data_IF_953701190703
#
_entry.id   IF_953701190703
#
_cell.length_a   1.000
_cell.length_b   1.000
_cell.length_c   1.000
_cell.angle_alpha   90.00
_cell.angle_beta   90.00
_cell.angle_gamma   90.00
#
_symmetry.space_group_name_H-M   'P 1'
#
loop_
_entity.id
_entity.type
_entity.pdbx_description
1 polymer ?
#
# COMPACT_ATOMS: atom_id res chain seq x y z
N UNK A 1 27.78 -7.94 25.20
CA UNK A 1 26.30 -8.08 25.89
C UNK A 1 25.10 -7.77 25.13
N UNK A 2 24.27 -8.66 24.71
CA UNK A 2 22.89 -8.65 23.90
C UNK A 2 22.28 -8.35 25.15
N UNK A 3 21.81 -7.29 25.09
CA UNK A 3 20.66 -6.65 26.09
C UNK A 3 19.29 -7.84 25.75
N UNK A 4 18.54 -7.71 26.79
CA UNK A 4 17.63 -8.13 26.64
C UNK A 4 16.25 -7.81 25.77
N UNK A 5 15.87 -9.23 25.21
CA UNK A 5 14.69 -9.33 23.80
C UNK A 5 13.23 -8.95 24.78
N UNK A 6 13.76 -8.00 25.36
CA UNK A 6 11.82 -7.42 26.44
C UNK A 6 11.47 -6.26 26.02
N UNK A 7 12.47 -5.23 25.32
CA UNK A 7 11.59 -4.01 24.69
C UNK A 7 11.29 -4.52 22.95
N UNK A 8 10.39 -5.14 22.46
CA UNK A 8 9.47 -4.97 21.61
C UNK A 8 9.21 -3.51 21.49
N UNK A 9 9.86 -2.62 20.51
CA UNK A 9 9.00 -1.00 20.74
C UNK A 9 8.08 -1.69 19.97
N UNK A 10 6.46 -1.49 20.01
CA UNK A 10 5.55 -1.12 18.89
C UNK A 10 6.61 -0.24 17.94
N UNK A 11 6.19 -0.52 16.78
CA UNK A 11 6.80 0.49 15.51
C UNK A 11 5.31 0.50 14.42
N UNK A 12 5.28 2.16 14.51
CA UNK A 12 4.64 2.11 12.87
C UNK A 12 5.51 2.64 11.86
N UNK A 13 5.16 2.09 10.87
CA UNK A 13 5.43 2.91 9.12
C UNK A 13 4.15 3.57 8.35
N UNK A 14 4.59 3.93 8.35
CA UNK A 14 3.70 5.06 7.20
C UNK A 14 4.68 5.73 5.90
N UNK A 15 3.82 5.31 4.66
CA UNK A 15 4.46 5.25 3.54
C UNK A 15 3.52 6.15 2.78
N UNK A 16 3.82 7.50 1.96
CA UNK A 16 3.26 8.43 1.48
C UNK A 16 3.99 8.55 0.08
N UNK A 17 3.26 8.68 -0.86
CA UNK A 17 3.32 8.87 -2.31
C UNK A 17 2.65 10.61 -3.06
N UNK A 18 3.28 11.25 -3.11
CA UNK A 18 2.86 12.55 -4.12
C UNK A 18 2.17 12.35 -5.01
N UNK A 19 0.82 12.71 -5.07
CA UNK A 19 0.01 12.96 -6.65
C UNK A 19 0.60 14.38 -7.59
N UNK A 20 0.81 13.87 -8.91
CA UNK A 20 0.91 15.09 -9.87
C UNK A 20 2.23 15.96 -9.82
N UNK A 21 3.19 15.21 -9.33
CA UNK A 21 4.57 15.62 -9.37
C UNK A 21 5.03 15.51 -10.76
N UNK A 22 4.70 14.56 -11.54
CA UNK A 22 4.99 14.42 -12.79
C UNK A 22 4.24 15.52 -13.70
N UNK A 23 3.32 15.86 -13.64
CA UNK A 23 3.03 16.96 -14.35
C UNK A 23 3.04 18.28 -13.78
N UNK A 24 3.87 18.29 -12.61
CA UNK A 24 3.91 19.84 -12.28
C UNK A 24 5.43 20.36 -13.04
N UNK A 25 6.27 19.00 -12.97
CA UNK A 25 7.41 18.89 -13.70
C UNK A 25 7.48 19.29 -15.02
N UNK A 26 6.58 18.67 -15.63
CA UNK A 26 6.13 18.50 -17.13
C UNK A 26 5.73 20.21 -17.77
N UNK A 27 4.95 20.71 -16.58
CA UNK A 27 4.21 21.81 -17.45
C UNK A 27 4.85 22.82 -16.60
N UNK A 28 5.53 22.67 -15.44
CA UNK A 28 6.10 24.51 -14.88
C UNK A 28 7.71 24.38 -14.51
N UNK A 29 8.08 22.73 -15.21
CA UNK A 29 9.13 22.84 -14.72
C UNK A 29 10.01 21.93 -13.23
N UNK A 30 11.14 21.68 -13.07
CA UNK A 30 11.77 21.20 -12.24
C UNK A 30 11.68 21.96 -10.84
N UNK A 31 12.20 23.09 -11.23
CA UNK A 31 12.38 23.89 -9.98
C UNK A 31 10.93 24.45 -9.22
N UNK A 32 9.32 24.22 -10.11
CA UNK A 32 8.23 24.15 -9.24
C UNK A 32 7.78 23.00 -8.50
N UNK A 33 8.72 21.66 -9.42
CA UNK A 33 8.35 20.47 -8.86
C UNK A 33 8.61 20.56 -7.42
N UNK A 34 10.16 21.15 -7.44
CA UNK A 34 10.93 21.04 -6.15
C UNK A 34 10.12 21.85 -5.09
N UNK A 35 10.15 22.82 -5.34
CA UNK A 35 8.88 23.79 -4.28
C UNK A 35 8.08 22.71 -4.04
N UNK A 36 7.26 21.96 -5.11
CA UNK A 36 6.22 21.30 -4.50
C UNK A 36 6.18 20.15 -3.40
N UNK A 37 7.43 19.27 -4.20
CA UNK A 37 8.10 18.07 -2.94
C UNK A 37 8.17 18.28 -1.56
N UNK A 38 8.95 20.16 -1.52
CA UNK A 38 9.51 20.83 -0.32
C UNK A 38 8.53 21.49 0.64
N UNK A 39 7.47 21.61 -0.25
CA UNK A 39 5.97 22.22 0.75
C UNK A 39 5.30 21.30 1.05
N UNK A 40 5.31 19.90 0.54
CA UNK A 40 4.75 18.47 1.00
C UNK A 40 5.65 18.00 2.22
N UNK A 41 6.79 18.07 2.13
CA UNK A 41 7.91 17.68 3.04
C UNK A 41 7.73 18.00 4.20
N UNK A 42 7.54 19.69 4.24
CA UNK A 42 7.24 20.98 5.38
C UNK A 42 6.16 20.22 6.02
N UNK A 43 5.11 19.83 5.74
CA UNK A 43 3.50 19.92 6.22
C UNK A 43 3.63 18.26 6.72
N UNK A 44 4.85 17.09 6.57
CA UNK A 44 5.04 15.77 7.03
C UNK A 44 5.67 16.29 8.38
N UNK A 45 6.87 17.22 8.33
CA UNK A 45 6.97 17.46 9.45
C UNK A 45 6.78 18.04 10.53
N UNK A 46 5.54 18.48 10.24
CA UNK A 46 4.33 19.23 11.40
C UNK A 46 3.82 18.21 11.93
N UNK A 47 3.29 17.07 11.44
CA UNK A 47 2.98 16.11 12.09
C UNK A 47 3.97 15.05 12.71
N UNK A 48 5.01 15.05 12.32
CA UNK A 48 6.16 14.13 13.92
C UNK A 48 6.31 14.77 15.08
N UNK A 49 6.67 13.66 15.78
CA UNK A 49 6.81 13.44 17.73
C UNK A 49 7.91 13.61 17.40
N UNK A 50 8.77 13.09 19.28
CA UNK A 50 10.37 12.96 19.32
C UNK A 50 10.40 11.80 19.28
N UNK A 51 9.45 10.81 19.13
CA UNK A 51 9.51 9.24 18.61
C UNK A 51 10.17 9.20 17.04
N UNK A 52 9.54 9.99 15.93
CA UNK A 52 9.33 9.66 15.28
C UNK A 52 10.23 9.91 13.96
N UNK A 53 10.88 9.47 12.61
CA UNK A 53 11.72 8.99 11.82
C UNK A 53 11.42 9.52 10.37
N UNK A 54 11.57 10.70 9.63
CA UNK A 54 10.74 11.58 8.01
C UNK A 54 11.90 10.65 7.47
N UNK A 55 11.90 10.18 6.31
CA UNK A 55 12.73 10.03 5.33
C UNK A 55 11.93 10.68 3.67
N UNK A 56 12.86 11.11 2.88
CA UNK A 56 12.53 11.18 1.66
C UNK A 56 13.06 9.48 0.85
N UNK A 57 12.36 8.24 0.49
CA UNK A 57 12.32 7.69 0.11
C UNK A 57 12.68 7.35 -1.64
N UNK A 58 12.02 7.94 -2.43
CA UNK A 58 12.28 8.32 -3.88
C UNK A 58 11.97 9.37 -4.33
N UNK A 59 11.61 9.78 -5.58
CA UNK A 59 11.25 11.23 -6.27
C UNK A 59 10.05 11.82 -5.40
N UNK A 60 9.07 11.41 -5.32
CA UNK A 60 7.75 11.26 -4.85
C UNK A 60 7.31 10.83 -3.58
N UNK A 61 8.20 10.00 -2.71
CA UNK A 61 7.88 8.90 -2.17
C UNK A 61 8.35 9.18 -0.45
N UNK A 62 7.95 9.16 0.55
CA UNK A 62 7.97 9.69 1.62
C UNK A 62 8.26 8.31 2.76
N UNK A 63 8.97 8.17 3.83
CA UNK A 63 8.58 7.39 5.06
C UNK A 63 8.55 8.18 6.26
N UNK A 64 7.76 7.66 6.83
CA UNK A 64 7.75 7.73 8.60
C UNK A 64 7.86 6.89 8.50
N UNK A 65 8.68 6.44 9.93
CA UNK A 65 8.92 5.47 11.53
C UNK A 65 8.49 6.62 12.19
N UNK A 66 7.85 5.61 13.23
CA UNK A 66 7.48 6.36 14.64
C UNK A 66 7.18 5.11 15.47
N UNK A 67 8.69 5.23 16.51
CA UNK A 67 8.76 4.45 17.58
C UNK A 67 7.58 4.67 18.92
N UNK A 68 7.09 3.78 19.36
CA UNK A 68 5.84 3.29 20.75
C UNK A 68 4.85 3.84 19.69
N UNK A 69 4.24 3.29 18.86
CA UNK A 69 3.18 3.60 17.70
C UNK A 69 2.27 2.69 17.79
N UNK A 70 0.91 3.47 18.02
CA UNK A 70 -0.38 3.08 18.54
C UNK A 70 -1.22 3.18 16.95
N UNK A 71 -2.31 2.47 16.53
CA UNK A 71 -2.94 2.56 15.59
C UNK A 71 -3.84 3.97 15.49
N UNK A 72 -4.29 4.54 16.70
CA UNK A 72 -4.99 5.74 17.06
C UNK A 72 -3.48 6.84 16.77
N UNK A 73 -2.34 6.78 17.33
CA UNK A 73 -1.65 7.74 16.87
C UNK A 73 -1.06 8.02 15.30
N UNK A 74 -1.05 6.87 14.44
CA UNK A 74 -0.84 7.03 12.87
C UNK A 74 -2.04 7.69 12.22
N UNK A 75 -3.40 7.16 12.51
CA UNK A 75 -4.72 7.61 12.24
C UNK A 75 -4.86 9.13 11.85
N UNK A 76 -4.62 9.79 13.51
CA UNK A 76 -4.33 11.03 14.17
C UNK A 76 -3.00 12.18 13.26
N UNK A 77 -2.41 11.70 13.03
CA UNK A 77 -1.17 12.07 12.21
C UNK A 77 -1.74 12.15 10.83
N UNK A 78 -2.33 11.08 10.04
CA UNK A 78 -2.80 11.04 8.71
C UNK A 78 -3.54 11.86 8.82
N UNK A 79 -4.66 12.23 9.73
CA UNK A 79 -6.13 13.29 9.57
C UNK A 79 -5.49 14.11 9.74
N UNK A 80 -4.40 14.76 10.99
CA UNK A 80 -3.37 16.21 11.07
C UNK A 80 -3.21 16.95 9.53
N UNK A 81 -2.27 16.04 8.89
CA UNK A 81 -2.01 16.25 7.83
C UNK A 81 -3.10 16.33 6.57
N UNK A 82 -3.80 16.20 7.06
CA UNK A 82 -4.80 15.87 5.49
C UNK A 82 -5.65 17.13 5.72
N UNK A 83 -6.23 17.20 6.91
CA UNK A 83 -6.61 18.61 7.80
C UNK A 83 -5.61 19.83 7.11
N UNK A 84 -4.69 19.73 7.26
CA UNK A 84 -3.67 20.92 6.86
C UNK A 84 -3.20 21.24 5.03
N UNK A 85 -3.17 20.25 4.60
CA UNK A 85 -3.50 19.98 2.85
C UNK A 85 -4.93 20.59 2.81
N UNK A 86 -5.95 20.05 3.37
CA UNK A 86 -7.17 20.61 3.11
C UNK A 86 -7.34 21.98 2.65
N UNK A 87 -6.92 22.91 4.09
CA UNK A 87 -6.44 24.07 4.17
C UNK A 87 -5.52 24.90 2.98
N UNK A 88 -4.56 24.16 3.11
CA UNK A 88 -3.59 24.83 2.29
C UNK A 88 -4.17 24.64 0.29
N UNK A 89 -4.83 23.86 0.35
CA UNK A 89 -5.60 23.96 -0.74
C UNK A 89 -6.50 24.36 -1.52
N UNK A 90 -7.07 24.88 -0.52
CA UNK A 90 -8.48 26.46 -0.52
C UNK A 90 -7.48 26.86 -1.52
N UNK A 91 -6.17 27.94 -0.91
CA UNK A 91 -5.87 29.12 -1.73
C UNK A 91 -4.58 28.57 -2.80
N UNK A 92 -4.38 27.93 -2.80
CA UNK A 92 -2.81 26.98 -3.54
C UNK A 92 -3.17 27.06 -4.91
N UNK A 93 -2.35 27.64 -5.82
CA UNK A 93 -2.11 27.44 -6.99
C UNK A 93 -2.24 26.26 -7.84
N UNK A 94 -1.36 25.53 -7.13
CA UNK A 94 -0.88 23.72 -7.14
C UNK A 94 -1.18 23.28 -6.32
N UNK A 95 -2.72 22.26 -6.17
CA UNK A 95 -3.17 21.51 -4.97
C UNK A 95 -2.28 20.26 -4.57
N UNK A 96 -1.71 20.14 -3.45
CA UNK A 96 -1.26 18.62 -2.95
C UNK A 96 -2.29 17.67 -3.00
N UNK A 97 -2.02 16.91 -3.39
CA UNK A 97 -2.52 15.19 -3.49
C UNK A 97 -1.86 13.99 -2.75
N UNK A 98 -2.00 13.44 -1.98
CA UNK A 98 -0.95 12.04 -1.53
C UNK A 98 -2.19 10.89 -1.98
N UNK A 99 -1.05 9.87 -1.74
CA UNK A 99 -1.44 8.51 -1.69
C UNK A 99 -0.87 8.22 -0.02
N UNK A 100 -1.38 7.23 0.93
CA UNK A 100 -0.67 7.05 2.03
C UNK A 100 -1.38 5.15 2.57
N UNK A 101 -0.10 4.70 3.08
CA UNK A 101 -1.02 3.23 3.54
C UNK A 101 0.23 3.49 4.90
N UNK A 102 -0.10 2.89 5.85
CA UNK A 102 0.47 2.65 7.52
C UNK A 102 0.11 1.25 7.74
N UNK A 103 1.47 0.59 8.51
CA UNK A 103 1.27 -0.58 9.32
C UNK A 103 1.97 -0.39 10.64
N UNK A 104 1.34 -1.42 11.36
CA UNK A 104 1.85 -1.27 13.15
C UNK A 104 2.68 -2.84 13.37
N UNK A 105 3.59 -3.29 13.97
CA UNK A 105 4.29 -3.71 14.63
C UNK A 105 3.98 -4.04 15.84
N UNK A 106 3.34 -4.63 16.65
CA UNK A 106 3.75 -4.82 18.16
C UNK A 106 3.32 -6.12 18.67
N UNK A 107 3.57 -6.02 19.84
CA UNK A 107 3.70 -7.58 21.15
C UNK A 107 2.84 -9.38 20.20
N UNK A 108 1.68 -8.52 19.51
CA UNK A 108 0.88 -9.67 19.36
C UNK A 108 0.82 -10.06 17.73
N UNK A 109 1.78 -9.03 17.35
CA UNK A 109 1.68 -8.62 15.75
C UNK A 109 2.92 -8.79 15.42
N UNK A 110 4.19 -9.05 15.76
CA UNK A 110 5.90 -8.81 15.27
C UNK A 110 6.06 -9.14 13.97
N UNK A 111 6.48 -7.74 13.19
CA UNK A 111 7.13 -7.73 12.14
C UNK A 111 8.12 -7.33 11.84
N UNK A 112 9.09 -7.75 10.55
CA UNK A 112 10.51 -6.98 10.50
C UNK A 112 10.30 -5.54 9.67
N UNK A 113 10.88 -4.54 10.21
CA UNK A 113 10.94 -3.57 9.58
C UNK A 113 10.66 -3.24 7.89
N UNK A 114 11.22 -4.17 7.13
CA UNK A 114 11.57 -4.60 5.32
C UNK A 114 9.55 -4.96 5.34
N UNK A 115 9.07 -5.76 6.07
CA UNK A 115 7.54 -6.37 6.05
C UNK A 115 6.47 -5.75 5.89
N UNK A 116 6.49 -4.50 7.46
CA UNK A 116 5.95 -3.16 7.57
C UNK A 116 6.25 -2.52 6.16
N UNK A 117 7.43 -1.59 5.90
CA UNK A 117 7.74 -0.88 5.12
C UNK A 117 6.79 -1.71 3.72
N UNK A 118 6.84 -3.06 3.35
CA UNK A 118 5.90 -3.65 2.11
C UNK A 118 4.50 -3.39 2.21
N UNK A 119 4.16 -3.43 3.46
CA UNK A 119 3.01 -4.12 4.00
C UNK A 119 2.17 -2.05 3.71
N UNK A 120 2.61 -1.41 4.29
CA UNK A 120 2.13 -0.15 4.30
C UNK A 120 2.68 0.62 2.80
N UNK A 121 3.56 0.14 2.01
CA UNK A 121 3.45 0.15 0.32
C UNK A 121 2.39 -0.01 0.02
N UNK A 122 1.74 -1.35 0.29
CA UNK A 122 0.69 -2.00 -0.78
C UNK A 122 -0.63 -1.51 -0.03
N UNK A 123 -1.05 -1.08 1.19
CA UNK A 123 -1.79 -0.01 1.70
C UNK A 123 -1.45 1.42 1.19
N UNK A 124 -0.89 2.13 0.59
CA UNK A 124 -0.21 3.16 0.09
C UNK A 124 -0.59 2.94 -1.28
N UNK A 125 -0.28 2.27 -2.08
CA UNK A 125 -0.93 2.04 -3.78
C UNK A 125 -2.32 1.88 -3.86
N UNK A 126 -3.48 1.22 -2.76
CA UNK A 126 -4.42 0.75 -2.34
C UNK A 126 -4.72 1.89 -2.46
N UNK A 127 -4.94 2.98 -1.96
CA UNK A 127 -4.91 4.30 -1.24
C UNK A 127 -5.30 5.45 -2.81
N UNK A 128 -3.75 5.22 -3.73
CA UNK A 128 -3.31 5.55 -4.38
C UNK A 128 -4.80 5.22 -6.11
N UNK A 129 -4.99 4.14 -5.88
CA UNK A 129 -5.89 4.00 -6.97
C UNK A 129 -7.54 3.84 -6.60
N UNK A 130 -7.63 4.07 -5.17
CA UNK A 130 -8.73 4.38 -4.83
C UNK A 130 -9.29 5.67 -5.32
N UNK A 131 -8.29 6.84 -4.98
CA UNK A 131 -8.45 8.47 -5.03
C UNK A 131 -8.53 8.33 -6.24
N UNK A 132 -7.61 7.36 -7.39
CA UNK A 132 -7.91 8.15 -9.35
C UNK A 132 -9.18 7.59 -9.27
N UNK A 133 -9.76 6.62 -8.95
CA UNK A 133 -11.02 5.92 -9.56
C UNK A 133 -12.04 7.26 -8.62
N UNK A 134 -11.75 7.61 -7.41
CA UNK A 134 -13.02 8.57 -7.11
C UNK A 134 -12.67 9.90 -8.35
N UNK A 135 -11.75 10.34 -8.81
CA UNK A 135 -11.82 11.42 -9.88
C UNK A 135 -12.24 11.09 -11.13
N UNK A 136 -11.87 9.56 -11.37
CA UNK A 136 -12.53 9.32 -12.83
C UNK A 136 -14.02 8.78 -12.96
N UNK A 137 -14.58 8.20 -11.50
CA UNK A 137 -15.63 7.53 -12.43
C UNK A 137 -17.05 7.78 -10.44
N UNK A 138 -16.42 8.56 -10.12
CA UNK A 138 -16.91 9.04 -8.35
C UNK A 138 -16.79 8.05 -7.40
N UNK A 139 -17.50 8.74 -6.37
CA UNK A 139 -17.60 7.79 -4.82
C UNK A 139 -18.29 6.54 -5.07
N UNK A 140 -19.08 6.25 -5.74
CA UNK A 140 -19.88 5.01 -5.45
C UNK A 140 -19.82 3.61 -6.48
N UNK A 141 -18.70 4.54 -7.22
CA UNK A 141 -17.54 3.51 -8.30
C UNK A 141 -16.29 2.84 -7.93
N UNK A 142 -15.80 3.65 -7.17
CA UNK A 142 -14.53 3.35 -6.27
C UNK A 142 -14.84 2.58 -5.05
N UNK A 143 -15.88 2.72 -4.50
CA UNK A 143 -16.61 1.83 -3.32
C UNK A 143 -16.73 0.86 -3.70
N UNK A 144 -17.12 0.16 -4.69
CA UNK A 144 -17.30 -0.81 -5.75
C UNK A 144 -16.34 -1.32 -5.41
N UNK A 145 -15.08 -0.61 -6.14
CA UNK A 145 -13.91 -1.58 -6.74
C UNK A 145 -13.29 -2.09 -5.47
N UNK A 146 -13.40 -1.19 -4.10
CA UNK A 146 -12.55 -1.91 -2.98
C UNK A 146 -13.45 -2.76 -2.66
N UNK A 147 -14.72 -2.88 -2.52
CA UNK A 147 -15.62 -3.84 -1.84
C UNK A 147 -15.62 -5.48 -2.24
N UNK A 148 -14.74 -5.32 -4.05
CA UNK A 148 -14.60 -6.32 -5.25
C UNK A 148 -13.20 -6.95 -4.51
N UNK A 149 -12.57 -6.17 -4.26
CA UNK A 149 -10.75 -6.39 -3.64
C UNK A 149 -11.34 -7.05 -2.50
N UNK A 150 -12.20 -6.52 -1.55
CA UNK A 150 -11.93 -6.79 0.13
C UNK A 150 -13.01 -8.59 -0.15
N UNK A 151 -13.96 -8.85 -1.29
CA UNK A 151 -14.95 -10.06 -1.44
C UNK A 151 -13.92 -10.96 -1.60
N UNK A 152 -12.89 -10.39 -2.98
CA UNK A 152 -11.86 -11.75 -3.10
C UNK A 152 -10.81 -12.06 -2.22
N UNK A 153 -10.89 -11.62 -1.25
CA UNK A 153 -9.54 -12.03 -0.43
C UNK A 153 -10.56 -12.55 0.75
N UNK A 154 -11.88 -12.57 1.46
CA UNK A 154 -12.78 -13.27 2.17
C UNK A 154 -13.31 -14.42 1.51
N UNK A 155 -13.88 -14.46 0.19
CA UNK A 155 -13.80 -15.63 -0.73
C UNK A 155 -12.49 -16.59 -0.55
N UNK A 156 -11.36 -15.87 -0.90
CA UNK A 156 -10.51 -16.66 -1.22
C UNK A 156 -10.20 -17.62 0.63
N UNK A 157 -10.64 -17.09 1.91
CA UNK A 157 -10.31 -17.78 3.41
C UNK A 157 -11.38 -18.09 3.42
N UNK A 158 -12.83 -18.14 2.93
CA UNK A 158 -13.78 -19.59 2.88
C UNK A 158 -13.47 -20.54 2.37
N UNK A 159 -13.04 -20.31 0.80
CA UNK A 159 -13.01 -21.42 0.00
C UNK A 159 -12.07 -22.32 0.97
N UNK A 160 -10.85 -21.85 1.16
CA UNK A 160 -9.64 -22.52 2.26
C UNK A 160 -10.19 -23.37 3.23
N UNK A 161 -11.48 -22.46 4.18
CA UNK A 161 -11.91 -22.82 5.38
C UNK A 161 -12.93 -24.07 5.26
N UNK A 162 -13.42 -24.14 3.89
CA UNK A 162 -14.77 -25.30 3.40
C UNK A 162 -13.80 -26.22 2.60
N UNK A 163 -12.72 -26.20 2.42
CA UNK A 163 -11.28 -27.29 2.26
C UNK A 163 -11.01 -27.70 2.92
N UNK A 164 -10.73 -27.08 3.96
CA UNK A 164 -9.94 -27.73 5.20
C UNK A 164 -10.90 -28.69 6.04
N UNK A 165 -12.82 -27.92 6.29
CA UNK A 165 -13.62 -28.56 6.92
C UNK A 165 -13.83 -29.99 6.11
N UNK A 166 -14.05 -29.88 4.53
CA UNK A 166 -14.40 -30.90 3.95
C UNK A 166 -13.86 -31.99 4.05
N UNK A 167 -12.41 -32.27 4.32
CA UNK A 167 -11.57 -33.09 4.04
C UNK A 167 -11.46 -34.05 4.67
N UNK A 168 -11.34 -35.54 3.57
CA UNK A 168 -11.26 -36.61 3.67
C UNK A 168 -9.81 -36.89 4.40
N UNK A 169 -9.52 -38.15 5.12
CA UNK A 169 -8.52 -38.60 5.52
C UNK A 169 -7.64 -39.25 4.11
N UNK A 170 -7.82 -39.23 3.11
CA UNK A 170 -7.57 -39.89 1.79
C UNK A 170 -6.88 -38.77 0.73
N UNK A 171 -7.55 -37.17 0.48
CA UNK A 171 -7.09 -36.15 0.53
C UNK A 171 -6.42 -35.11 0.69
N UNK A 172 -5.22 -35.19 -0.14
CA UNK A 172 -4.09 -34.27 0.44
C UNK A 172 -4.23 -33.11 -0.49
N UNK A 173 -4.12 -31.53 0.17
CA UNK A 173 -4.50 -30.48 -0.63
C UNK A 173 -2.77 -29.52 -0.13
N UNK A 174 -2.35 -28.87 -1.56
CA UNK A 174 -1.43 -28.40 -1.43
C UNK A 174 -1.33 -26.78 -1.72
N UNK A 175 -0.71 -26.00 -0.41
CA UNK A 175 -1.61 -24.32 -0.87
C UNK A 175 -0.06 -23.96 -1.68
N UNK A 176 -0.06 -23.45 -2.69
CA UNK A 176 1.13 -22.79 -3.51
C UNK A 176 0.69 -21.28 -3.50
N UNK A 177 1.74 -20.37 -2.68
CA UNK A 177 2.01 -18.85 -2.83
C UNK A 177 3.03 -18.98 -3.85
N UNK A 178 2.61 -17.65 -5.12
CA UNK A 178 4.11 -17.98 -5.91
C UNK A 178 3.70 -15.89 -6.07
N UNK A 179 4.82 -15.18 -6.27
CA UNK A 179 4.81 -13.76 -6.58
C UNK A 179 5.68 -13.38 -7.95
N UNK A 180 5.35 -12.52 -8.31
CA UNK A 180 6.11 -11.90 -9.60
C UNK A 180 7.48 -11.61 -9.51
N UNK A 181 8.80 -11.86 -9.18
CA UNK A 181 9.90 -10.97 -9.47
C UNK A 181 9.85 -10.07 -10.49
N UNK A 182 10.17 -8.99 -9.65
CA UNK A 182 10.84 -7.42 -10.04
C UNK A 182 9.48 -6.54 -10.71
N UNK A 183 7.81 -6.92 -10.40
CA UNK A 183 6.76 -6.71 -10.86
C UNK A 183 7.04 -5.38 -11.14
N UNK A 184 7.18 -4.47 -10.27
CA UNK A 184 7.15 -2.74 -10.24
C UNK A 184 8.60 -2.53 -11.73
N UNK A 185 9.18 -3.06 -11.90
CA UNK A 185 10.08 -2.76 -13.09
C UNK A 185 9.30 -3.15 -14.12
N UNK A 186 8.11 -3.56 -14.78
CA UNK A 186 7.02 -3.95 -15.65
C UNK A 186 6.37 -2.71 -16.00
N UNK A 187 6.07 -2.42 -14.45
CA UNK A 187 5.11 -1.13 -14.61
C UNK A 187 5.41 -0.39 -14.60
N UNK A 188 7.10 0.53 -14.28
CA UNK A 188 7.82 1.08 -14.74
C UNK A 188 8.30 1.55 -16.13
N UNK A 189 8.89 0.53 -16.85
CA UNK A 189 8.76 0.47 -18.35
C UNK A 189 7.91 0.47 -18.98
N UNK A 190 7.09 -0.35 -19.26
CA UNK A 190 5.99 -0.60 -19.81
C UNK A 190 4.43 -0.27 -19.10
N UNK A 191 4.11 0.52 -18.30
CA UNK A 191 2.94 0.96 -17.61
C UNK A 191 1.84 0.08 -17.17
N UNK A 192 0.86 0.35 -16.13
CA UNK A 192 0.19 -0.17 -15.34
C UNK A 192 -0.87 -1.17 -16.11
N UNK A 193 -1.35 -0.52 -17.15
CA UNK A 193 -2.09 -1.48 -18.24
C UNK A 193 -1.33 -2.44 -18.28
N UNK A 194 -0.10 -2.75 -19.30
CA UNK A 194 0.97 -3.98 -19.38
C UNK A 194 0.71 -4.28 -18.45
N UNK A 195 1.73 -4.09 -16.88
CA UNK A 195 1.59 -5.01 -15.66
C UNK A 195 0.03 -5.66 -15.33
N UNK A 196 -0.88 -4.69 -15.97
CA UNK A 196 -2.55 -5.96 -15.64
C UNK A 196 -2.71 -6.94 -16.28
N UNK A 197 -2.11 -6.72 -17.34
CA UNK A 197 -2.60 -7.84 -18.91
C UNK A 197 -1.62 -8.85 -18.45
N UNK A 198 -0.25 -9.01 -18.09
CA UNK A 198 0.66 -9.90 -17.23
C UNK A 198 -0.08 -10.81 -16.04
N UNK A 199 -0.40 -10.03 -14.93
CA UNK A 199 -0.99 -10.91 -14.34
C UNK A 199 -2.05 -11.43 -14.58
N UNK A 200 -2.72 -10.97 -15.66
CA UNK A 200 -3.84 -11.58 -15.83
C UNK A 200 -3.78 -12.60 -16.71
N UNK A 201 -2.67 -12.69 -17.67
CA UNK A 201 -1.95 -13.60 -18.37
C UNK A 201 -2.07 -14.84 -17.86
N UNK A 202 -0.56 -14.37 -15.80
CA UNK A 202 -0.52 -15.47 -15.20
C UNK A 202 -1.02 -16.28 -14.81
N UNK A 203 -2.97 -15.37 -13.80
CA UNK A 203 -3.55 -15.92 -13.68
C UNK A 203 -4.34 -16.90 -14.58
N UNK A 204 -4.61 -16.97 -15.54
CA UNK A 204 -5.17 -18.00 -16.16
C UNK A 204 -4.29 -19.29 -16.86
N UNK A 205 -3.05 -18.61 -16.88
CA UNK A 205 -1.84 -19.81 -16.87
C UNK A 205 -1.92 -21.12 -15.59
N UNK A 206 -2.18 -20.41 -14.75
CA UNK A 206 -2.40 -21.04 -13.20
C UNK A 206 -3.83 -22.00 -13.18
N UNK A 207 -4.81 -21.31 -13.67
CA UNK A 207 -6.01 -21.55 -13.95
C UNK A 207 -5.81 -22.85 -14.81
N UNK A 208 -5.40 -23.05 -15.86
CA UNK A 208 -4.74 -24.54 -16.53
C UNK A 208 -4.11 -25.29 -16.05
N UNK A 209 -3.45 -25.84 -14.89
CA UNK A 209 -2.93 -26.39 -14.04
C UNK A 209 -3.89 -27.70 -13.57
N UNK A 210 -3.42 -28.40 -14.96
CA UNK A 210 -4.69 -30.07 -14.37
C UNK A 210 -5.38 -30.32 -12.47
N UNK A 211 -4.68 -29.88 -11.80
CA UNK A 211 -4.38 -30.48 -10.73
C UNK A 211 -4.99 -29.15 -9.66
N UNK A 212 -5.31 -27.98 -10.07
CA UNK A 212 -5.68 -26.56 -9.87
C UNK A 212 -7.18 -27.02 -9.30
N UNK A 213 -7.53 -26.40 -8.15
CA UNK A 213 -8.88 -25.95 -7.80
C UNK A 213 -9.61 -24.83 -8.11
N UNK A 214 -8.72 -24.22 -7.24
CA UNK A 214 -8.73 -22.41 -7.96
C UNK A 214 -7.52 -21.85 -7.77
N UNK A 215 -7.49 -20.58 -7.90
CA UNK A 215 -6.46 -19.44 -8.07
C UNK A 215 -6.99 -18.28 -7.76
N UNK A 216 -6.28 -17.65 -6.48
CA UNK A 216 -6.91 -16.11 -6.35
C UNK A 216 -5.80 -15.46 -6.25
N UNK A 217 -5.82 -14.81 -7.07
CA UNK A 217 -5.14 -13.23 -6.91
C UNK A 217 -5.45 -12.27 -5.57
N UNK A 218 -4.14 -12.88 -4.64
CA UNK A 218 -3.88 -12.62 -3.04
C UNK A 218 -3.84 -10.76 -2.86
N UNK A 219 -2.69 -10.54 -2.94
CA UNK A 219 -2.45 -8.82 -3.45
C UNK A 219 -1.35 -8.90 -4.92
N UNK A 220 -1.75 -7.46 -5.09
CA UNK A 220 -1.01 -7.09 -6.48
C UNK A 220 -0.63 -7.98 -7.52
N UNK A 221 0.88 -8.79 -7.21
CA UNK A 221 1.38 -9.59 -7.96
C UNK A 221 1.86 -11.10 -7.72
N UNK A 222 1.08 -11.31 -6.03
CA UNK A 222 1.55 -12.12 -5.66
C UNK A 222 -0.48 -13.07 -5.92
N UNK A 223 0.04 -14.74 -6.47
CA UNK A 223 -1.29 -15.34 -6.16
C UNK A 223 -0.83 -16.92 -5.52
N UNK A 224 -2.16 -17.15 -5.06
CA UNK A 224 -1.99 -18.60 -4.22
C UNK A 224 -3.31 -19.38 -4.73
#
# INVERSE_FOLDING_TARGET
>A
QLQNADDTLDVGVMMFDMNNLKIINDTYGHEEGDVFIQTFASYLTRILTEDSFLARFGGDEFVIVQNHATWNQLEQMNLQLQTMIDTYNQTADHPLSYAVGYELSCKNHYYLIMDLLQMADEKMYQDKRYKKQLQKNGPLAARRSMLAESISTDSLKEKIFTLLNNRSEEKQYAFLMTDVDNFHLINDYWGYEMGTNILNFILKKLELFPQTLFVNRYHSDIFV
#
